data_IF_683234388356
#
_entry.id   IF_683234388356
#
_cell.length_a   1.000
_cell.length_b   1.000
_cell.length_c   1.000
_cell.angle_alpha   90.00
_cell.angle_beta   90.00
_cell.angle_gamma   90.00
#
_symmetry.space_group_name_H-M   'P 1'
#
loop_
_entity.id
_entity.type
_entity.pdbx_description
1 polymer ?
#
# COMPACT_ATOMS: atom_id res chain seq x y z
N UNK A 1 0.67 -27.44 -4.42
CA UNK A 1 1.34 -26.33 -4.79
C UNK A 1 1.71 -25.43 -4.07
N UNK A 2 3.02 -24.99 -4.30
CA UNK A 2 3.25 -23.75 -3.32
C UNK A 2 3.13 -22.64 -4.55
N UNK A 3 2.33 -21.27 -3.97
CA UNK A 3 2.37 -20.10 -4.67
C UNK A 3 3.34 -18.88 -3.71
N UNK A 4 4.51 -18.82 -4.45
CA UNK A 4 5.25 -17.56 -4.16
C UNK A 4 4.48 -16.33 -4.91
N UNK A 5 4.57 -15.32 -3.45
CA UNK A 5 3.75 -14.03 -3.59
C UNK A 5 5.14 -12.66 -3.68
N UNK A 6 5.42 -11.63 -3.97
CA UNK A 6 6.54 -10.87 -3.84
C UNK A 6 5.87 -10.44 -2.62
N UNK A 7 6.76 -9.59 -2.08
CA UNK A 7 6.54 -8.26 -0.95
C UNK A 7 6.09 -7.28 -1.62
N UNK A 8 5.04 -6.85 -1.26
CA UNK A 8 4.07 -4.89 -2.31
C UNK A 8 3.54 -4.46 -0.87
N UNK A 9 2.77 -5.22 -0.63
CA UNK A 9 1.65 -3.98 0.95
C UNK A 9 1.96 -5.07 1.96
N UNK A 10 2.91 -4.58 2.94
CA UNK A 10 2.99 -5.38 4.26
C UNK A 10 2.33 -5.72 4.78
N UNK A 11 1.15 -4.86 5.31
CA UNK A 11 -0.05 -5.36 6.16
C UNK A 11 -0.84 -5.80 4.99
N UNK A 12 -1.48 -5.70 4.50
CA UNK A 12 -2.62 -6.55 3.21
C UNK A 12 -2.21 -7.82 2.72
N UNK A 13 -0.87 -8.38 2.61
CA UNK A 13 -0.40 -9.66 1.87
C UNK A 13 -0.11 -10.53 3.23
N UNK A 14 -0.06 -9.74 4.19
CA UNK A 14 -0.36 -10.83 6.14
C UNK A 14 -1.47 -11.35 5.79
N UNK A 15 -2.78 -10.66 5.06
CA UNK A 15 -4.03 -11.13 5.33
C UNK A 15 -4.11 -11.53 4.20
N UNK A 16 -4.24 -11.38 2.85
CA UNK A 16 -4.07 -11.53 1.46
C UNK A 16 -4.05 -12.93 1.33
N UNK A 17 -3.11 -13.20 1.69
CA UNK A 17 -2.66 -14.31 1.30
C UNK A 17 -3.59 -15.51 1.57
N UNK A 18 -4.25 -15.25 3.15
CA UNK A 18 -5.17 -16.77 3.20
C UNK A 18 -6.03 -16.30 2.33
N UNK A 19 -6.71 -15.19 1.42
CA UNK A 19 -7.38 -15.46 0.57
C UNK A 19 -7.05 -16.32 -0.89
N UNK A 20 -6.03 -16.29 -1.48
CA UNK A 20 -5.42 -17.38 -1.83
C UNK A 20 -5.35 -18.51 -1.90
N UNK A 21 -4.65 -19.14 -0.10
CA UNK A 21 -4.77 -20.58 0.12
C UNK A 21 -6.09 -21.24 -0.27
N UNK A 22 -5.87 -22.43 0.00
CA UNK A 22 -6.69 -23.55 -0.01
C UNK A 22 -6.15 -24.64 0.34
N UNK A 23 -6.40 -26.15 0.41
CA UNK A 23 -6.17 -27.07 1.07
C UNK A 23 -5.01 -27.77 0.45
N UNK A 24 -5.05 -27.49 -1.00
CA UNK A 24 -4.04 -27.79 -1.92
C UNK A 24 -2.84 -27.27 -2.32
N UNK A 25 -3.48 -25.59 -2.01
CA UNK A 25 -2.86 -24.42 -2.32
C UNK A 25 -1.84 -23.74 -1.15
N UNK A 26 -0.44 -23.84 -1.04
CA UNK A 26 0.36 -23.38 0.10
C UNK A 26 0.77 -21.67 -0.87
N UNK A 27 0.46 -20.76 0.19
CA UNK A 27 0.87 -19.22 -0.27
C UNK A 27 2.06 -19.07 0.67
N UNK A 28 3.04 -18.55 -0.05
CA UNK A 28 4.22 -17.75 0.78
C UNK A 28 4.59 -16.45 0.41
N UNK A 29 4.88 -15.44 1.63
CA UNK A 29 4.89 -14.11 1.00
C UNK A 29 6.62 -14.20 1.26
N UNK A 30 7.52 -13.01 0.33
CA UNK A 30 8.72 -13.63 0.00
C UNK A 30 9.14 -12.36 1.22
N UNK A 31 10.10 -12.47 1.98
CA UNK A 31 10.68 -11.11 2.86
C UNK A 31 11.53 -11.29 2.67
N UNK A 32 12.33 -11.81 2.28
CA UNK A 32 13.91 -11.32 1.96
C UNK A 32 13.95 -10.13 1.57
N UNK A 33 15.37 -9.24 2.08
CA UNK A 33 15.30 -7.67 1.67
C UNK A 33 17.14 -8.13 1.42
N UNK A 34 17.61 -8.69 2.04
CA UNK A 34 18.76 -8.51 1.57
C UNK A 34 19.78 -8.96 0.21
N UNK A 35 20.48 -7.90 -0.44
CA UNK A 35 20.91 -8.32 -1.83
C UNK A 35 19.94 -8.28 -2.90
N UNK A 36 18.49 -7.76 -2.67
CA UNK A 36 17.13 -8.61 -3.67
C UNK A 36 17.95 -7.38 -4.30
N UNK A 37 18.05 -5.98 -4.60
CA UNK A 37 18.35 -5.39 -5.77
C UNK A 37 18.68 -5.44 -6.79
N UNK A 38 20.51 -5.88 -6.26
CA UNK A 38 21.62 -6.72 -7.12
C UNK A 38 21.05 -8.07 -7.49
N UNK A 39 20.36 -8.77 -6.94
CA UNK A 39 19.93 -10.37 -7.99
C UNK A 39 19.00 -9.87 -8.60
N UNK A 40 18.23 -8.81 -8.78
CA UNK A 40 17.26 -8.63 -9.17
C UNK A 40 18.02 -7.88 -10.73
N UNK A 41 18.69 -6.65 -10.53
CA UNK A 41 19.59 -6.10 -11.84
C UNK A 41 19.95 -6.88 -12.53
N UNK A 42 20.76 -8.64 -12.13
CA UNK A 42 21.24 -9.42 -12.75
C UNK A 42 20.51 -9.80 -13.73
N UNK A 43 19.08 -9.77 -13.86
CA UNK A 43 18.31 -10.37 -14.72
C UNK A 43 17.72 -9.00 -15.99
N UNK A 44 17.28 -8.22 -14.95
CA UNK A 44 16.80 -6.83 -15.74
C UNK A 44 17.39 -5.80 -15.91
N UNK A 45 17.13 -5.01 -16.43
CA UNK A 45 17.93 -3.50 -16.60
C UNK A 45 17.55 -2.52 -15.53
N UNK A 46 18.32 -1.60 -15.28
CA UNK A 46 18.47 -0.53 -13.99
C UNK A 46 17.17 0.51 -14.45
N UNK A 47 17.12 0.55 -15.65
CA UNK A 47 16.07 1.49 -16.20
C UNK A 47 14.01 1.19 -16.00
N UNK A 48 14.18 -0.23 -15.99
CA UNK A 48 13.08 -0.78 -15.12
C UNK A 48 12.76 0.32 -13.73
N UNK A 49 11.24 -0.29 -13.89
CA UNK A 49 11.00 0.39 -12.64
C UNK A 49 11.26 -0.40 -11.19
N UNK A 50 11.75 0.05 -10.62
CA UNK A 50 12.21 -0.36 -9.42
C UNK A 50 11.73 -1.70 -8.30
N UNK A 51 10.14 -1.36 -8.27
CA UNK A 51 9.36 -2.55 -7.65
C UNK A 51 9.50 -3.72 -8.30
N UNK A 52 9.72 -3.94 -9.54
CA UNK A 52 9.59 -4.63 -10.54
C UNK A 52 10.94 -5.66 -10.53
N UNK A 53 12.20 -4.79 -10.21
CA UNK A 53 13.67 -5.40 -10.28
C UNK A 53 13.86 -6.26 -8.51
N UNK A 54 13.06 -5.31 -7.64
CA UNK A 54 12.91 -6.00 -6.26
C UNK A 54 11.97 -7.10 -6.05
N UNK A 55 10.92 -7.40 -7.25
CA UNK A 55 10.23 -8.27 -6.87
C UNK A 55 10.82 -9.70 -8.00
N UNK A 56 12.05 -9.53 -8.80
CA UNK A 56 12.58 -10.10 -9.63
C UNK A 56 14.04 -10.92 -8.90
N UNK A 57 14.46 -10.33 -8.21
CA UNK A 57 15.34 -10.31 -7.03
C UNK A 57 14.94 -11.00 -5.82
N UNK A 58 13.53 -10.99 -5.12
CA UNK A 58 12.81 -11.92 -4.16
C UNK A 58 12.89 -13.06 -4.95
N UNK A 59 11.97 -13.09 -6.49
CA UNK A 59 11.83 -14.54 -6.39
C UNK A 59 13.09 -15.40 -6.43
N UNK A 60 14.16 -14.74 -8.13
CA UNK A 60 15.00 -15.63 -8.26
C UNK A 60 16.42 -16.06 -7.01
N UNK A 61 16.05 -15.29 -5.83
CA UNK A 61 16.74 -15.38 -4.55
C UNK A 61 16.25 -16.57 -3.67
N UNK A 62 14.67 -16.43 -4.03
CA UNK A 62 13.85 -17.78 -3.34
C UNK A 62 14.19 -19.08 -3.94
N UNK A 63 14.02 -18.83 -5.59
CA UNK A 63 14.44 -20.23 -6.26
C UNK A 63 15.55 -20.37 -6.30
N UNK A 64 16.89 -19.86 -6.18
CA UNK A 64 18.28 -20.40 -5.77
C UNK A 64 18.21 -20.51 -4.43
N UNK A 65 17.73 -20.58 -3.52
CA UNK A 65 17.92 -21.14 -2.18
C UNK A 65 17.77 -22.29 -1.87
N UNK A 66 16.99 -22.99 -3.14
CA UNK A 66 16.85 -24.89 -3.17
C UNK A 66 15.42 -25.12 -1.90
N UNK A 67 14.73 -23.82 -1.51
CA UNK A 67 13.74 -24.53 -0.11
C UNK A 67 12.37 -24.71 -0.83
N UNK A 68 12.55 -24.32 -2.20
CA UNK A 68 11.14 -24.76 -2.90
C UNK A 68 11.36 -25.89 -4.39
N UNK A 69 10.44 -26.91 -4.28
CA UNK A 69 10.41 -27.82 -5.37
C UNK A 69 10.09 -26.65 -7.05
N UNK A 70 11.15 -26.40 -7.64
CA UNK A 70 9.87 -25.84 -8.91
C UNK A 70 9.47 -26.59 -9.60
N UNK A 71 9.06 -27.48 -9.74
CA UNK A 71 8.13 -28.58 -10.23
C UNK A 71 6.73 -28.11 -9.60
N UNK A 72 6.58 -27.59 -8.41
CA UNK A 72 5.12 -27.46 -7.52
C UNK A 72 5.53 -25.98 -7.53
N UNK A 73 5.83 -25.10 -7.88
CA UNK A 73 5.75 -23.98 -7.70
C UNK A 73 5.66 -23.14 -8.74
N UNK A 74 4.80 -21.82 -8.37
CA UNK A 74 4.55 -20.85 -9.51
C UNK A 74 5.28 -19.43 -8.92
N UNK A 75 4.85 -18.53 -9.60
CA UNK A 75 4.43 -17.00 -8.58
C UNK A 75 3.04 -16.26 -9.13
N UNK A 76 3.10 -15.55 -7.94
CA UNK A 76 1.71 -14.62 -8.45
C UNK A 76 2.18 -13.61 -8.29
N UNK A 77 1.94 -12.58 -9.24
CA UNK A 77 1.93 -10.89 -9.22
C UNK A 77 1.16 -10.24 -9.70
N UNK A 78 0.78 -9.08 -9.15
CA UNK A 78 -0.42 -8.08 -9.94
C UNK A 78 0.45 -7.09 -10.51
N UNK A 79 -0.65 -7.26 -11.53
CA UNK A 79 0.17 -6.32 -12.89
C UNK A 79 -1.30 -5.43 -12.78
N UNK A 80 -0.55 -4.25 -12.50
CA UNK A 80 -2.04 -2.96 -12.43
C UNK A 80 -0.89 -1.69 -13.36
N UNK A 81 -1.46 -1.20 -14.35
CA UNK A 81 -0.85 0.25 -14.77
C UNK A 81 -1.55 0.09 -16.28
N UNK A 82 -2.24 0.93 -16.71
CA UNK A 82 -2.43 1.04 -18.23
C UNK A 82 -1.78 1.77 -18.73
N UNK A 83 -1.14 2.69 -18.73
CA UNK A 83 0.07 3.49 -19.58
C UNK A 83 1.33 3.53 -18.48
N UNK A 84 1.57 2.81 -17.89
CA UNK A 84 2.43 2.82 -16.99
C UNK A 84 3.69 1.98 -16.78
N UNK A 85 4.30 1.84 -16.72
CA UNK A 85 5.71 0.78 -17.06
C UNK A 85 5.00 -0.27 -15.79
N UNK A 86 4.43 -0.84 -14.99
CA UNK A 86 3.46 -1.58 -14.30
C UNK A 86 2.94 -2.69 -15.26
N UNK A 87 2.38 -1.88 -16.07
CA UNK A 87 1.94 -3.07 -17.08
C UNK A 87 2.99 -3.91 -17.83
N UNK A 88 3.92 -3.83 -17.63
CA UNK A 88 4.73 -4.46 -18.25
C UNK A 88 5.27 -5.44 -17.46
N UNK A 89 4.74 -6.15 -16.13
CA UNK A 89 5.66 -6.42 -14.73
C UNK A 89 5.63 -8.24 -15.51
N UNK A 90 4.45 -8.72 -15.53
CA UNK A 90 4.66 -10.19 -15.94
C UNK A 90 5.68 -11.12 -16.89
N UNK A 91 5.79 -10.02 -18.16
CA UNK A 91 6.55 -10.57 -19.23
C UNK A 91 7.91 -10.10 -18.61
N UNK A 92 8.52 -9.03 -18.48
CA UNK A 92 9.72 -9.20 -17.69
C UNK A 92 9.92 -10.17 -16.79
N UNK A 93 9.41 -10.28 -15.94
CA UNK A 93 9.60 -11.47 -14.83
C UNK A 93 9.55 -12.50 -15.50
N UNK A 94 8.75 -12.99 -16.27
CA UNK A 94 8.81 -14.60 -16.84
C UNK A 94 10.07 -14.46 -17.96
N UNK A 95 10.55 -13.70 -18.63
CA UNK A 95 12.26 -13.53 -19.31
C UNK A 95 13.19 -13.48 -17.66
N UNK A 96 13.13 -13.17 -16.62
CA UNK A 96 13.70 -12.68 -15.95
C UNK A 96 13.99 -14.33 -15.07
N UNK A 97 12.96 -14.95 -14.91
CA UNK A 97 13.03 -16.65 -14.45
C UNK A 97 13.68 -16.88 -15.65
N UNK A 98 13.52 -17.26 -16.95
CA UNK A 98 13.97 -18.28 -17.73
C UNK A 98 15.67 -17.77 -17.77
N UNK A 99 15.63 -16.73 -17.80
CA UNK A 99 17.31 -16.22 -17.64
C UNK A 99 18.27 -16.60 -17.04
N UNK A 100 17.37 -16.54 -15.48
CA UNK A 100 17.87 -17.32 -14.27
C UNK A 100 18.02 -18.47 -14.13
N UNK A 101 17.48 -19.48 -15.29
CA UNK A 101 17.61 -20.89 -15.79
C UNK A 101 16.50 -21.67 -14.47
N UNK A 102 15.46 -21.04 -14.55
CA UNK A 102 14.50 -21.64 -14.01
C UNK A 102 13.47 -21.28 -14.83
N UNK A 103 12.01 -22.83 -14.92
CA UNK A 103 11.07 -22.92 -15.72
C UNK A 103 10.16 -22.99 -14.32
N UNK A 104 8.94 -21.52 -14.36
CA UNK A 104 7.91 -21.77 -13.45
C UNK A 104 6.68 -21.02 -14.17
N UNK A 105 5.86 -21.63 -13.51
CA UNK A 105 4.25 -20.24 -14.03
C UNK A 105 4.64 -19.44 -13.45
N UNK A 106 4.72 -18.61 -13.93
CA UNK A 106 3.95 -16.76 -13.73
C UNK A 106 2.71 -16.46 -13.42
N UNK A 107 1.78 -16.35 -12.52
CA UNK A 107 0.59 -16.10 -12.75
C UNK A 107 0.54 -14.31 -12.41
N UNK A 108 -0.73 -13.88 -13.44
CA UNK A 108 -1.30 -12.79 -13.52
C UNK A 108 -2.24 -12.51 -12.97
N UNK A 109 -2.50 -11.85 -11.42
CA UNK A 109 -3.53 -11.09 -11.11
C UNK A 109 -4.21 -10.26 -11.47
N UNK A 110 -5.30 -10.54 -12.62
CA UNK A 110 -5.65 -9.49 -13.75
C UNK A 110 -7.09 -8.99 -13.82
N UNK A 111 -7.48 -8.03 -13.54
CA UNK A 111 -9.29 -7.59 -13.04
C UNK A 111 -9.11 -7.62 -14.52
N UNK A 112 -8.95 -7.03 -15.42
CA UNK A 112 -9.29 -6.75 -16.74
C UNK A 112 -8.62 -7.41 -18.10
N UNK A 113 -8.26 -8.22 -17.70
CA UNK A 113 -7.73 -9.22 -19.17
C UNK A 113 -7.01 -9.17 -20.21
N UNK A 114 -5.85 -7.92 -19.28
CA UNK A 114 -4.57 -7.33 -20.18
C UNK A 114 -3.75 -8.06 -20.49
N UNK A 115 -3.25 -9.50 -19.74
CA UNK A 115 -2.39 -10.44 -20.30
C UNK A 115 -3.02 -11.89 -20.66
N UNK A 116 -2.85 -12.65 -21.65
CA UNK A 116 -2.86 -13.90 -22.11
C UNK A 116 -1.71 -14.79 -21.58
N UNK A 117 -2.40 -16.11 -20.73
CA UNK A 117 -1.35 -16.66 -20.26
C UNK A 117 -1.91 -17.34 -19.06
N UNK A 118 -1.12 -18.14 -17.76
CA UNK A 118 -1.59 -18.47 -16.82
C UNK A 118 -1.99 -17.20 -15.78
N UNK A 119 -3.48 -17.39 -15.15
CA UNK A 119 -3.65 -16.51 -14.36
C UNK A 119 -4.44 -17.10 -13.11
N UNK A 120 -4.84 -16.11 -12.39
CA UNK A 120 -5.69 -16.46 -11.34
C UNK A 120 -7.23 -16.55 -11.42
N UNK A 121 -7.63 -17.85 -11.14
CA UNK A 121 -9.27 -17.29 -10.99
C UNK A 121 -9.69 -16.94 -9.95
N UNK A 122 -10.43 -15.79 -10.49
CA UNK A 122 -11.34 -14.81 -9.80
C UNK A 122 -12.55 -14.95 -9.45
N UNK A 123 -12.65 -15.82 -7.86
CA UNK A 123 -14.19 -16.55 -7.91
C UNK A 123 -14.57 -15.46 -7.01
N UNK A 124 -16.49 -15.26 -6.79
CA UNK A 124 -17.14 -14.46 -5.76
C UNK A 124 -16.85 -14.83 -4.67
N UNK A 125 -16.11 -16.32 -3.99
CA UNK A 125 -15.43 -17.01 -2.63
C UNK A 125 -14.52 -15.88 -2.93
N UNK A 126 -13.34 -15.57 -3.73
CA UNK A 126 -12.13 -14.78 -3.48
C UNK A 126 -12.40 -13.52 -2.96
N UNK A 127 -13.28 -12.88 -4.46
CA UNK A 127 -13.69 -11.89 -3.90
C UNK A 127 -13.74 -11.04 -2.13
N UNK A 128 -14.80 -11.90 -1.75
CA UNK A 128 -15.25 -11.85 -0.38
C UNK A 128 -14.66 -11.99 0.93
N UNK A 129 -13.45 -12.68 0.36
CA UNK A 129 -12.07 -12.99 1.34
C UNK A 129 -11.01 -12.15 1.27
N UNK A 130 -10.74 -11.91 -0.20
CA UNK A 130 -10.09 -10.25 -0.29
C UNK A 130 -10.51 -9.01 -0.02
N UNK A 131 -11.81 -8.95 0.05
CA UNK A 131 -12.57 -7.80 0.51
C UNK A 131 -12.24 -7.67 2.09
N UNK A 132 -11.97 -8.48 2.72
CA UNK A 132 -11.90 -9.05 4.30
C UNK A 132 -10.67 -8.74 4.54
N UNK A 133 -9.97 -9.17 3.60
CA UNK A 133 -8.08 -8.66 3.67
C UNK A 133 -7.92 -7.76 3.84
N UNK A 134 -8.18 -7.08 2.67
CA UNK A 134 -8.26 -5.22 2.62
C UNK A 134 -9.03 -4.63 3.88
N UNK A 135 -10.48 -4.79 4.00
CA UNK A 135 -10.46 -4.02 4.97
C UNK A 135 -9.75 -3.75 6.21
N UNK A 136 -9.55 -5.69 6.83
CA UNK A 136 -8.69 -5.79 7.82
C UNK A 136 -7.14 -4.85 8.37
N UNK A 137 -6.29 -5.59 6.90
CA UNK A 137 -5.52 -4.72 6.84
C UNK A 137 -5.14 -2.97 6.84
N UNK A 138 -6.44 -2.67 6.20
CA UNK A 138 -6.48 -0.63 6.65
C UNK A 138 -6.67 -0.31 7.75
N UNK A 139 -7.64 -0.89 8.43
CA UNK A 139 -7.50 -0.85 9.88
C UNK A 139 -6.44 -1.16 10.82
N UNK A 140 -5.83 -2.01 10.73
CA UNK A 140 -4.76 -2.39 11.38
C UNK A 140 -3.67 -1.67 11.51
N UNK A 141 -3.29 -1.09 9.76
CA UNK A 141 -1.98 -0.80 9.28
C UNK A 141 -2.72 1.10 10.03
N UNK A 142 -3.63 1.32 10.18
CA UNK A 142 -3.95 2.94 10.55
C UNK A 142 -4.26 3.27 11.86
N UNK A 143 -4.63 1.81 12.93
CA UNK A 143 -4.46 1.88 14.63
C UNK A 143 -3.08 1.46 14.57
N UNK A 144 -1.87 0.96 14.04
CA UNK A 144 -0.91 0.53 14.03
C UNK A 144 0.48 2.18 14.50
N UNK A 145 -0.07 2.56 13.25
CA UNK A 145 0.59 3.71 12.76
C UNK A 145 0.35 5.17 13.67
N UNK A 146 -0.89 5.20 14.51
CA UNK A 146 -1.20 5.66 15.43
C UNK A 146 -1.13 5.15 16.49
N UNK A 147 -0.66 4.33 17.79
CA UNK A 147 -0.25 4.18 18.62
C UNK A 147 1.44 3.86 18.46
N UNK A 148 1.51 3.09 17.52
CA UNK A 148 3.25 2.87 17.56
C UNK A 148 4.16 3.49 17.84
N UNK A 149 3.82 4.99 17.54
CA UNK A 149 4.73 5.80 17.95
C UNK A 149 4.87 6.14 19.41
N UNK A 150 3.36 6.20 20.63
CA UNK A 150 3.81 6.44 21.43
C UNK A 150 3.44 5.65 22.76
N UNK A 151 3.07 4.28 21.96
CA UNK A 151 3.17 3.43 23.24
C UNK A 151 4.05 3.56 24.19
N UNK A 152 3.79 2.90 25.61
CA UNK A 152 5.02 3.22 26.60
C UNK A 152 6.06 1.96 26.98
N UNK A 153 5.20 0.62 26.49
CA UNK A 153 5.93 -0.63 26.11
C UNK A 153 6.18 -0.64 24.86
N UNK A 154 7.33 -0.73 24.51
CA UNK A 154 7.89 -0.77 23.38
C UNK A 154 7.82 -2.09 22.61
N UNK A 155 7.09 -2.57 21.19
CA UNK A 155 6.74 -3.82 21.01
C UNK A 155 5.31 -3.73 21.26
N UNK A 156 4.92 -3.33 22.13
CA UNK A 156 3.31 -3.78 22.36
C UNK A 156 2.13 -3.61 21.40
N UNK A 157 2.35 -2.83 20.56
CA UNK A 157 1.43 -2.27 18.85
C UNK A 157 1.74 -3.45 18.41
N UNK A 158 2.72 -4.09 17.99
CA UNK A 158 3.17 -4.78 16.88
C UNK A 158 3.18 -6.38 17.42
N UNK A 159 3.07 -6.20 18.79
CA UNK A 159 2.56 -8.15 19.17
C UNK A 159 1.04 -7.85 18.75
N UNK A 160 0.10 -7.02 19.63
CA UNK A 160 -1.20 -7.15 19.32
C UNK A 160 -1.76 -7.33 17.31
N UNK A 161 -1.15 -6.50 16.85
CA UNK A 161 -0.95 -6.66 15.05
C UNK A 161 -0.79 -8.01 14.76
N UNK A 162 0.36 -9.26 15.45
CA UNK A 162 0.43 -10.34 15.04
C UNK A 162 -0.81 -11.44 15.71
N UNK A 163 -1.21 -10.79 17.04
CA UNK A 163 -2.53 -11.43 17.46
C UNK A 163 -3.61 -11.73 16.54
N UNK A 164 -3.80 -10.48 16.06
CA UNK A 164 -5.09 -10.26 15.28
C UNK A 164 -4.86 -10.45 13.92
N UNK A 165 -3.09 -10.65 13.19
CA UNK A 165 -3.22 -10.90 12.04
C UNK A 165 -3.56 -12.26 12.04
N UNK A 166 -3.49 -13.50 12.94
CA UNK A 166 -3.08 -14.82 13.51
C UNK A 166 -4.41 -15.36 13.10
N UNK A 167 -5.35 -14.48 13.95
CA UNK A 167 -7.03 -14.63 14.17
C UNK A 167 -7.41 -14.35 12.62
N UNK A 168 -7.27 -13.35 12.07
CA UNK A 168 -7.92 -13.38 11.00
C UNK A 168 -7.85 -13.75 9.67
N UNK A 169 -6.62 -14.40 9.62
CA UNK A 169 -6.64 -15.31 8.48
C UNK A 169 -7.12 -16.51 8.67
N UNK A 170 -7.41 -17.15 10.28
CA UNK A 170 -8.08 -18.13 10.03
C UNK A 170 -9.45 -17.95 9.53
N UNK A 171 -9.60 -16.59 10.02
CA UNK A 171 -11.22 -16.26 9.54
C UNK A 171 -11.60 -15.93 8.41
N UNK A 172 -10.28 -15.86 7.22
CA UNK A 172 -10.52 -15.34 5.92
C UNK A 172 -10.19 -16.37 5.42
N UNK A 173 -9.42 -17.40 5.64
CA UNK A 173 -9.20 -18.82 5.28
C UNK A 173 -10.38 -19.57 5.42
N UNK A 174 -11.46 -19.27 6.18
CA UNK A 174 -12.60 -20.37 5.98
C UNK A 174 -13.65 -19.44 5.75
N UNK A 175 -13.81 -18.29 5.57
CA UNK A 175 -14.97 -17.86 4.41
C UNK A 175 -15.70 -16.71 5.17
N UNK A 176 -15.70 -16.98 6.63
CA UNK A 176 -16.18 -16.16 7.72
C UNK A 176 -15.83 -14.90 8.13
N UNK A 177 -14.26 -14.32 7.47
CA UNK A 177 -13.88 -13.04 7.76
C UNK A 177 -15.01 -11.58 7.53
N UNK A 178 -15.63 -11.96 6.63
CA UNK A 178 -16.95 -10.78 6.05
C UNK A 178 -18.24 -10.77 7.06
N UNK A 179 -18.40 -12.67 8.02
CA UNK A 179 -19.47 -12.33 8.31
C UNK A 179 -19.41 -11.85 9.83
N UNK A 180 -18.10 -11.85 10.35
CA UNK A 180 -18.43 -11.07 11.72
C UNK A 180 -17.51 -9.50 11.85
N UNK A 181 -17.03 -9.07 11.02
CA UNK A 181 -16.32 -7.72 10.11
C UNK A 181 -17.20 -6.62 11.16
N UNK A 182 -18.56 -6.48 11.60
CA UNK A 182 -19.32 -5.50 12.61
C UNK A 182 -18.12 -5.68 13.67
N UNK A 183 -18.19 -6.80 14.17
CA UNK A 183 -18.20 -7.10 15.96
C UNK A 183 -16.33 -7.16 15.84
N UNK A 184 -15.58 -7.46 14.79
CA UNK A 184 -14.16 -7.49 14.84
C UNK A 184 -13.41 -5.94 14.80
N UNK A 185 -14.35 -5.36 14.23
CA UNK A 185 -13.51 -4.02 13.94
C UNK A 185 -13.79 -3.43 15.61
N UNK A 186 -15.14 -3.49 15.72
CA UNK A 186 -15.17 -2.95 17.69
C UNK A 186 -13.74 -3.47 18.33
N UNK A 187 -14.00 -4.82 18.14
CA UNK A 187 -13.11 -5.43 19.34
C UNK A 187 -12.01 -4.77 18.95
N UNK A 188 -11.19 -4.73 17.85
CA UNK A 188 -10.08 -4.17 17.03
C UNK A 188 -9.50 -2.84 17.60
N UNK A 189 -10.73 -1.63 17.73
CA UNK A 189 -10.43 -0.62 18.09
C UNK A 189 -10.27 -0.26 19.00
N UNK A 190 -10.80 -1.31 20.52
CA UNK A 190 -11.13 -1.47 21.72
C UNK A 190 -9.21 -1.89 22.36
N UNK A 191 -9.33 -3.00 21.54
CA UNK A 191 -8.09 -3.72 22.35
C UNK A 191 -6.37 -2.69 21.70
N UNK A 192 -6.81 -1.74 20.40
CA UNK A 192 -5.74 -0.41 20.41
C UNK A 192 -5.88 0.23 21.07
N UNK A 193 -7.24 0.86 21.21
CA UNK A 193 -7.18 1.85 22.20
C UNK A 193 -7.36 1.67 23.71
N UNK A 194 -6.85 0.79 24.22
CA UNK A 194 -6.57 0.01 25.62
C UNK A 194 -5.06 0.03 25.58
N UNK A 195 -4.16 0.15 24.64
CA UNK A 195 -2.48 0.60 24.85
C UNK A 195 -2.09 1.99 25.60
N UNK A 196 -1.53 1.29 26.54
CA UNK A 196 -0.61 2.76 27.23
C UNK A 196 -0.20 3.86 26.40
N UNK A 197 -0.10 5.01 26.32
CA UNK A 197 0.09 5.42 25.41
C UNK A 197 0.61 7.03 26.22
N UNK A 198 2.39 7.85 25.86
CA UNK A 198 2.63 8.81 26.17
C UNK A 198 1.89 9.95 25.73
N UNK A 199 1.92 11.28 26.19
CA UNK A 199 0.93 12.33 26.21
C UNK A 199 2.16 13.33 25.43
N UNK A 200 2.76 12.88 24.72
CA UNK A 200 3.68 13.87 23.86
C UNK A 200 3.27 13.77 22.19
N UNK A 201 3.74 15.39 22.10
CA UNK A 201 2.89 15.75 20.73
C UNK A 201 4.02 15.51 19.64
N UNK A 202 3.82 14.68 18.88
CA UNK A 202 4.38 14.03 17.69
C UNK A 202 4.08 15.25 16.68
N UNK A 203 5.34 15.13 16.02
CA UNK A 203 5.27 15.91 14.37
C UNK A 203 4.61 14.52 13.50
N UNK A 204 3.47 15.33 12.41
CA UNK A 204 2.55 14.31 11.94
C UNK A 204 3.03 14.69 10.48
N UNK A 205 3.05 13.30 9.92
CA UNK A 205 4.01 13.16 8.34
C UNK A 205 2.74 12.53 7.27
N UNK A 206 2.60 12.73 6.15
CA UNK A 206 1.44 11.92 5.63
C UNK A 206 2.77 11.35 4.28
N UNK A 207 2.00 10.06 4.18
CA UNK A 207 3.03 9.22 3.59
C UNK A 207 2.03 8.79 2.40
N UNK A 208 2.27 9.29 1.00
CA UNK A 208 1.31 9.43 -0.34
C UNK A 208 2.56 8.55 -1.51
N UNK A 209 1.78 8.30 -2.79
CA UNK A 209 2.27 8.10 -4.35
C UNK A 209 2.32 6.66 -4.40
N UNK A 210 3.71 6.28 -5.27
CA UNK A 210 3.40 5.26 -5.49
C UNK A 210 2.88 3.84 -4.54
N UNK A 211 1.95 3.07 -4.85
CA UNK A 211 1.51 1.61 -4.20
C UNK A 211 2.28 0.72 -3.75
N UNK A 212 3.58 0.72 -4.44
CA UNK A 212 4.57 -0.27 -3.76
C UNK A 212 5.50 0.24 -2.74
N UNK A 213 5.87 1.64 -3.61
CA UNK A 213 6.40 2.56 -2.38
C UNK A 213 5.88 3.11 -1.19
N UNK A 214 4.36 3.30 -1.18
CA UNK A 214 4.31 3.58 0.24
C UNK A 214 3.82 2.54 1.24
N UNK A 215 3.42 1.45 0.58
CA UNK A 215 3.22 0.45 1.60
C UNK A 215 4.59 -0.79 1.88
N UNK A 216 4.76 -0.67 1.04
CA UNK A 216 6.25 -1.68 1.43
C UNK A 216 7.62 -1.61 1.51
N UNK A 217 7.85 -1.69 2.87
CA UNK A 217 9.16 -1.50 3.70
C UNK A 217 10.09 -1.54 3.00
N UNK A 218 10.41 -2.80 2.33
CA UNK A 218 11.26 -3.19 1.82
C UNK A 218 11.74 -2.52 0.23
N UNK A 219 10.24 -2.16 -0.76
CA UNK A 219 10.46 -1.15 -1.44
C UNK A 219 10.95 0.38 -0.80
N UNK A 220 10.70 1.06 0.30
CA UNK A 220 10.72 2.10 0.92
C UNK A 220 11.82 2.22 2.03
N UNK A 221 12.66 1.31 2.37
CA UNK A 221 13.64 1.21 3.20
C UNK A 221 13.38 0.97 4.07
N UNK A 222 12.72 0.66 4.95
CA UNK A 222 11.73 0.79 6.05
C UNK A 222 11.61 2.47 6.53
N UNK A 223 11.36 3.36 5.25
CA UNK A 223 11.17 4.88 5.85
C UNK A 223 9.97 5.26 6.87
N UNK A 224 8.84 4.24 7.21
CA UNK A 224 8.38 4.50 7.81
C UNK A 224 8.45 4.29 9.43
N UNK A 225 9.19 3.58 9.48
CA UNK A 225 10.15 2.92 11.15
C UNK A 225 10.95 4.26 10.96
N UNK A 226 11.69 4.57 9.89
CA UNK A 226 12.59 5.83 10.15
C UNK A 226 12.18 7.02 10.79
N UNK A 227 10.73 7.65 10.02
CA UNK A 227 10.49 8.47 10.55
C UNK A 227 10.12 8.27 12.11
N UNK A 228 9.74 7.29 12.52
CA UNK A 228 8.96 6.71 13.85
C UNK A 228 10.28 6.56 15.10
N UNK A 229 10.88 6.44 14.71
CA UNK A 229 12.33 6.42 15.19
C UNK A 229 13.30 8.33 15.50
N UNK A 230 12.41 8.44 14.67
CA UNK A 230 12.94 10.37 14.87
C UNK A 230 12.16 11.17 15.42
N UNK A 231 10.50 10.60 16.35
CA UNK A 231 9.73 10.81 17.00
C UNK A 231 8.44 11.40 16.39
N UNK A 232 7.95 11.37 14.63
CA UNK A 232 7.07 11.51 14.18
C UNK A 232 6.06 10.70 14.22
N UNK A 233 5.01 11.09 13.91
CA UNK A 233 3.52 9.85 13.43
C UNK A 233 3.85 9.97 11.84
N UNK A 234 3.47 8.59 11.35
CA UNK A 234 3.47 8.33 10.00
C UNK A 234 1.95 8.35 9.55
N UNK A 235 1.20 9.10 9.12
CA UNK A 235 -0.35 8.88 8.18
C UNK A 235 -0.25 8.33 7.30
N UNK A 236 -0.36 7.02 6.69
CA UNK A 236 -0.83 6.36 5.44
C UNK A 236 -2.32 5.80 5.07
N UNK A 237 -2.47 6.21 4.29
CA UNK A 237 -3.87 6.04 3.56
C UNK A 237 -4.40 4.73 3.63
N UNK A 238 -5.36 3.99 3.66
CA UNK A 238 -5.53 2.52 3.51
C UNK A 238 -5.92 1.91 1.74
N UNK A 239 -5.81 0.66 1.90
CA UNK A 239 -5.73 0.39 0.17
C UNK A 239 -6.73 0.04 -0.25
N UNK A 240 -8.50 -0.01 0.47
CA UNK A 240 -9.18 0.10 0.07
C UNK A 240 -9.27 1.90 -0.65
N UNK A 241 -9.06 2.92 -0.46
CA UNK A 241 -8.78 3.85 -1.47
C UNK A 241 -8.36 3.64 -2.46
N UNK A 242 -7.41 2.90 -3.21
CA UNK A 242 -6.95 2.68 -3.66
C UNK A 242 -7.91 1.53 -4.79
N UNK A 243 -8.22 0.74 -4.15
CA UNK A 243 -9.05 -0.13 -5.00
C UNK A 243 -10.15 0.59 -5.26
N UNK A 244 -11.51 1.35 -4.20
CA UNK A 244 -11.93 2.19 -4.82
C UNK A 244 -11.83 3.49 -6.22
N UNK A 245 -10.74 3.66 -6.17
CA UNK A 245 -9.89 4.64 -6.99
C UNK A 245 -9.64 3.65 -8.38
N UNK A 246 -8.99 2.52 -8.27
CA UNK A 246 -9.29 2.02 -9.52
C UNK A 246 -10.47 1.35 -9.99
N UNK A 247 -11.25 0.95 -9.59
CA UNK A 247 -12.93 1.26 -9.92
C UNK A 247 -13.31 2.30 -10.72
N UNK A 248 -12.89 3.16 -10.01
CA UNK A 248 -13.78 4.83 -10.46
C UNK A 248 -13.44 4.92 -11.80
N UNK A 249 -11.92 4.71 -11.55
CA UNK A 249 -11.04 5.16 -13.02
C UNK A 249 -11.42 4.29 -13.66
N UNK A 250 -11.66 3.32 -13.78
CA UNK A 250 -12.07 2.41 -15.46
C UNK A 250 -13.74 2.10 -15.04
N UNK A 251 -14.27 2.50 -14.68
CA UNK A 251 -15.98 2.66 -15.07
C UNK A 251 -16.74 2.90 -16.47
N UNK A 252 -15.72 3.74 -17.01
CA UNK A 252 -16.70 3.43 -18.50
C UNK A 252 -15.67 2.90 -19.68
N UNK A 253 -14.97 1.85 -19.18
CA UNK A 253 -13.84 1.55 -20.21
C UNK A 253 -14.53 0.13 -20.41
N UNK A 254 -16.05 -0.66 -19.84
CA UNK A 254 -16.34 -1.55 -20.12
C UNK A 254 -17.93 -1.31 -20.63
N UNK A 255 -18.73 -2.35 -21.07
CA UNK A 255 -19.79 -2.59 -21.35
C UNK A 255 -20.96 -2.32 -20.16
N UNK A 256 -22.16 -1.33 -20.62
CA UNK A 256 -22.77 -1.00 -19.55
C UNK A 256 -23.45 -2.03 -18.44
N UNK A 257 -23.56 -3.11 -18.30
CA UNK A 257 -23.86 -4.12 -17.72
C UNK A 257 -22.32 -4.59 -16.99
N UNK A 258 -21.25 -4.62 -17.40
CA UNK A 258 -20.35 -4.24 -16.25
C UNK A 258 -20.22 -3.34 -15.57
N UNK A 259 -20.30 -2.53 -15.85
CA UNK A 259 -20.26 -1.08 -15.27
C UNK A 259 -20.99 -1.18 -14.05
N UNK A 260 -22.94 -1.44 -14.56
CA UNK A 260 -23.34 -1.53 -13.33
C UNK A 260 -22.68 -2.59 -12.85
N UNK A 261 -22.47 -3.59 -12.65
CA UNK A 261 -21.47 -4.53 -12.11
C UNK A 261 -20.34 -4.06 -10.60
N UNK A 262 -19.83 -3.26 -11.58
CA UNK A 262 -18.92 -2.50 -10.63
C UNK A 262 -18.88 -1.31 -10.23
N UNK A 263 -20.01 -0.43 -10.33
CA UNK A 263 -20.57 0.35 -9.52
C UNK A 263 -21.63 -0.34 -7.95
N UNK A 264 -22.37 -1.35 -8.48
CA UNK A 264 -22.28 -2.18 -7.00
C UNK A 264 -21.79 -2.32 -6.31
N UNK A 265 -20.41 -3.16 -6.72
CA UNK A 265 -19.28 -3.57 -5.62
C UNK A 265 -18.71 -2.46 -5.28
N UNK A 266 -18.56 -1.49 -5.97
CA UNK A 266 -17.79 0.19 -5.67
C UNK A 266 -18.78 0.40 -4.43
N UNK A 267 -20.00 0.01 -4.29
CA UNK A 267 -21.31 0.46 -3.24
C UNK A 267 -20.74 -0.06 -2.07
N UNK A 268 -21.10 -1.81 -2.29
CA UNK A 268 -20.51 -2.41 -1.46
C UNK A 268 -18.91 -2.37 -0.37
N UNK A 269 -18.11 -1.80 -1.33
CA UNK A 269 -16.39 -2.04 -0.54
C UNK A 269 -16.69 -0.27 -0.03
N UNK A 270 -17.24 0.67 -0.32
CA UNK A 270 -17.37 1.79 0.62
C UNK A 270 -18.43 1.61 1.56
N UNK A 271 -19.77 1.08 1.39
CA UNK A 271 -19.85 0.39 2.50
C UNK A 271 -19.36 0.12 4.31
N UNK A 272 -18.46 -0.91 3.84
CA UNK A 272 -17.61 -1.32 4.60
C UNK A 272 -17.11 -0.41 5.41
N UNK A 273 -15.91 0.12 4.06
CA UNK A 273 -15.40 1.52 4.31
C UNK A 273 -15.82 2.40 5.97
N UNK A 274 -17.31 2.64 5.61
CA UNK A 274 -17.89 3.71 6.02
C UNK A 274 -18.02 3.12 7.36
N UNK A 275 -18.39 1.51 7.57
CA UNK A 275 -18.37 1.17 8.74
C UNK A 275 -17.03 1.51 9.60
N UNK A 276 -15.88 1.13 8.78
CA UNK A 276 -14.64 1.35 9.62
C UNK A 276 -14.51 2.55 9.81
N UNK A 277 -14.70 3.30 8.88
CA UNK A 277 -14.30 4.70 9.46
C UNK A 277 -14.90 5.28 10.54
N UNK A 278 -16.40 4.81 10.42
CA UNK A 278 -17.02 5.51 11.79
C UNK A 278 -16.27 4.66 13.37
N UNK A 279 -16.14 3.09 13.25
CA UNK A 279 -15.47 2.40 14.50
C UNK A 279 -14.67 3.48 14.48
N UNK A 280 -13.60 3.46 13.60
CA UNK A 280 -11.82 3.83 14.44
C UNK A 280 -12.65 5.72 15.13
N UNK A 281 -13.23 6.19 14.59
CA UNK A 281 -13.51 7.82 15.10
C UNK A 281 -14.81 7.55 16.06
N UNK A 282 -15.09 6.45 16.87
CA UNK A 282 -15.72 6.17 17.72
C UNK A 282 -14.77 5.98 18.75
N UNK A 283 -13.73 5.48 18.49
CA UNK A 283 -12.49 5.17 19.34
C UNK A 283 -11.40 5.63 19.82
N UNK A 284 -11.65 7.27 18.35
CA UNK A 284 -10.83 8.65 18.90
C UNK A 284 -9.37 8.73 17.64
N UNK A 285 -9.18 7.32 16.78
CA UNK A 285 -8.57 7.35 15.71
C UNK A 285 -8.84 8.12 14.81
N UNK A 286 -8.06 9.00 14.07
CA UNK A 286 -8.05 9.66 12.71
C UNK A 286 -8.15 8.85 11.45
N UNK A 287 -8.90 9.25 10.55
CA UNK A 287 -8.81 8.62 8.81
C UNK A 287 -9.65 9.22 8.14
N UNK A 288 -9.09 9.14 6.98
CA UNK A 288 -9.94 10.21 5.93
C UNK A 288 -11.48 9.46 5.54
N UNK A 289 -12.09 10.42 5.21
CA UNK A 289 -13.62 10.45 5.07
C UNK A 289 -13.57 8.62 3.90
N UNK A 290 -14.81 8.40 3.78
CA UNK A 290 -14.92 7.39 2.88
C UNK A 290 -14.76 7.76 1.57
N UNK A 291 -14.73 6.85 0.48
CA UNK A 291 -14.05 7.21 -0.95
C UNK A 291 -14.44 8.52 -1.35
N UNK A 292 -16.00 8.33 -1.72
CA UNK A 292 -17.25 9.27 -2.36
C UNK A 292 -17.22 10.80 -1.65
N UNK A 293 -16.57 11.25 -0.49
CA UNK A 293 -16.99 12.65 -0.40
C UNK A 293 -15.39 12.78 0.07
N UNK A 294 -14.33 12.06 0.42
CA UNK A 294 -13.01 11.85 -0.09
C UNK A 294 -12.50 12.79 -1.67
N UNK A 295 -13.34 11.77 -2.77
CA UNK A 295 -12.93 12.06 -3.74
C UNK A 295 -13.72 13.85 -4.56
N UNK A 296 -14.64 14.09 -3.47
CA UNK A 296 -16.04 15.17 -3.87
C UNK A 296 -15.01 16.54 -3.03
N UNK A 297 -14.10 16.10 -2.04
CA UNK A 297 -13.23 17.36 -1.34
C UNK A 297 -12.06 17.62 -2.55
N UNK A 298 -11.55 17.14 -3.45
CA UNK A 298 -10.65 17.30 -4.09
C UNK A 298 -10.93 17.32 -5.27
N UNK A 299 -11.94 17.43 -5.40
CA UNK A 299 -12.15 17.64 -7.57
C UNK A 299 -12.38 19.05 -7.89
N UNK A 300 -12.72 19.90 -6.61
CA UNK A 300 -12.56 21.46 -6.54
C UNK A 300 -10.93 22.12 -6.51
N UNK A 301 -10.22 21.04 -6.85
CA UNK A 301 -8.87 21.78 -6.28
C UNK A 301 -8.21 21.15 -7.10
N UNK A 302 -7.67 19.93 -7.66
CA UNK A 302 -7.03 19.12 -8.79
C UNK A 302 -7.74 18.44 -9.60
N UNK A 303 -7.14 18.52 -10.59
CA UNK A 303 -8.25 17.73 -11.92
C UNK A 303 -8.18 15.90 -11.60
N UNK A 304 -9.28 15.21 -11.35
CA UNK A 304 -9.59 14.08 -11.02
C UNK A 304 -9.81 13.42 -12.51
N UNK A 305 -8.98 13.15 -13.75
CA UNK A 305 -9.43 13.17 -14.91
C UNK A 305 -8.06 12.12 -15.41
N UNK A 306 -6.68 12.10 -14.57
CA UNK A 306 -5.57 11.66 -14.95
C UNK A 306 -5.65 9.88 -14.24
N UNK A 307 -6.01 8.62 -14.75
CA UNK A 307 -6.16 7.88 -14.28
C UNK A 307 -4.92 6.59 -14.90
N UNK A 308 -3.95 6.81 -15.12
CA UNK A 308 -3.05 5.90 -15.14
C UNK A 308 -2.26 5.54 -14.01
N UNK A 309 -1.56 4.29 -13.43
CA UNK A 309 -1.74 4.21 -12.28
C UNK A 309 -1.94 4.65 -11.08
N UNK A 310 -1.68 5.05 -10.11
CA UNK A 310 -2.37 5.52 -9.13
C UNK A 310 -2.67 7.23 -9.13
N UNK A 311 -2.68 7.80 -10.69
CA UNK A 311 -3.37 9.18 -11.33
C UNK A 311 -3.17 10.16 -10.07
N UNK A 312 -4.54 10.38 -10.08
CA UNK A 312 -5.05 11.62 -9.35
C UNK A 312 -5.43 11.30 -7.69
N UNK A 313 -5.41 10.02 -7.09
CA UNK A 313 -5.34 9.59 -6.06
C UNK A 313 -4.00 10.23 -5.43
N UNK A 314 -2.65 9.92 -6.37
CA UNK A 314 -1.82 10.82 -5.50
C UNK A 314 -2.04 12.11 -4.55
N UNK A 315 -2.21 12.89 -5.68
CA UNK A 315 -2.62 14.49 -5.49
C UNK A 315 -3.95 14.60 -4.60
N UNK A 316 -5.08 13.85 -4.83
CA UNK A 316 -5.95 13.76 -4.33
C UNK A 316 -5.48 13.47 -2.41
N UNK A 317 -4.50 12.74 -2.06
CA UNK A 317 -3.92 12.10 -0.83
C UNK A 317 -3.64 13.30 -0.18
N UNK A 318 -2.66 13.86 -1.08
CA UNK A 318 -1.71 15.22 -0.53
C UNK A 318 -2.75 15.87 -0.27
N UNK A 319 -4.15 17.07 -1.01
CA UNK A 319 -4.67 18.00 -0.54
C UNK A 319 -5.65 17.11 0.65
N UNK A 320 -5.87 15.85 1.11
CA UNK A 320 -6.75 15.06 2.30
C UNK A 320 -5.72 15.27 3.59
N UNK A 321 -4.61 15.45 3.45
CA UNK A 321 -3.56 15.47 4.67
C UNK A 321 -3.94 16.59 4.50
N UNK A 322 -3.11 17.63 4.07
CA UNK A 322 -3.38 18.99 3.88
C UNK A 322 -4.75 19.77 4.95
N UNK A 323 -5.70 19.08 4.34
CA UNK A 323 -7.01 19.68 4.60
C UNK A 323 -7.84 19.25 6.36
N UNK A 324 -6.76 17.67 6.67
CA UNK A 324 -6.51 17.41 7.69
C UNK A 324 -5.71 17.88 8.72
N UNK A 325 -4.71 19.10 8.74
CA UNK A 325 -4.14 19.50 9.38
C UNK A 325 -2.71 18.88 9.41
N UNK A 326 -2.70 17.88 8.47
CA UNK A 326 -1.26 17.50 8.29
C UNK A 326 0.08 18.40 7.69
N UNK A 327 0.85 18.73 8.54
CA UNK A 327 1.72 19.78 7.95
C UNK A 327 2.97 19.31 7.21
N UNK A 328 3.60 18.08 6.95
CA UNK A 328 4.68 17.22 6.09
C UNK A 328 3.70 16.62 5.26
N UNK A 329 3.90 16.09 3.79
CA UNK A 329 3.89 15.26 3.24
C UNK A 329 4.71 14.60 2.17
N UNK A 330 5.56 13.59 2.66
CA UNK A 330 6.35 13.13 1.59
C UNK A 330 5.64 11.73 0.42
N UNK A 331 6.21 12.27 -0.68
CA UNK A 331 5.61 11.57 -2.08
C UNK A 331 6.43 10.43 -2.01
N UNK A 332 6.43 8.93 -2.08
CA UNK A 332 7.20 8.36 -2.61
C UNK A 332 6.74 7.62 -3.65
N UNK A 333 8.37 7.15 -4.66
CA UNK A 333 8.07 7.31 -5.73
C UNK A 333 8.91 6.60 -6.30
N UNK A 334 8.59 5.68 -7.15
CA UNK A 334 9.99 5.43 -7.84
C UNK A 334 10.41 5.86 -8.54
N UNK A 335 12.21 5.97 -9.05
CA UNK A 335 12.61 7.25 -10.03
C UNK A 335 11.88 6.95 -11.45
N UNK A 336 11.66 8.12 -11.91
CA UNK A 336 11.28 7.79 -13.33
C UNK A 336 9.62 7.34 -13.48
N UNK A 337 8.67 7.65 -12.20
CA UNK A 337 7.20 7.08 -12.26
C UNK A 337 6.58 8.18 -13.05
N UNK A 338 6.06 7.75 -13.85
CA UNK A 338 5.41 8.74 -15.18
C UNK A 338 3.76 9.65 -14.10
N UNK A 339 3.17 8.57 -13.07
CA UNK A 339 1.94 8.64 -12.80
C UNK A 339 2.09 9.92 -11.91
N UNK A 340 3.40 9.66 -10.85
CA UNK A 340 3.71 10.13 -9.87
C UNK A 340 4.46 11.61 -10.49
N UNK A 341 5.16 11.56 -11.33
CA UNK A 341 5.72 12.91 -12.01
C UNK A 341 4.32 14.08 -12.44
N UNK A 342 3.38 13.51 -13.16
CA UNK A 342 1.93 13.91 -13.11
C UNK A 342 1.05 14.75 -12.49
N UNK A 343 0.81 13.59 -11.64
CA UNK A 343 -0.59 13.78 -10.74
C UNK A 343 0.07 14.12 -8.77
N UNK A 344 1.61 13.69 -8.93
CA UNK A 344 2.20 14.05 -7.31
C UNK A 344 3.01 15.36 -7.75
N UNK A 345 4.31 15.09 -8.26
CA UNK A 345 5.58 15.91 -7.97
C UNK A 345 5.00 17.45 -9.34
N UNK A 346 4.49 16.99 -10.24
CA UNK A 346 3.69 17.95 -11.17
C UNK A 346 2.81 19.05 -10.92
N UNK A 347 1.67 18.58 -9.50
CA UNK A 347 0.83 19.30 -9.40
C UNK A 347 1.54 20.02 -7.66
N UNK A 348 2.71 19.80 -7.27
CA UNK A 348 3.36 20.22 -5.87
C UNK A 348 2.72 21.92 -5.84
N UNK A 349 3.31 23.01 -6.60
CA UNK A 349 3.38 24.23 -6.67
C UNK A 349 1.85 24.22 -6.95
N UNK A 350 0.89 23.87 -7.65
CA UNK A 350 -0.74 24.25 -7.87
C UNK A 350 -1.34 23.88 -6.28
N UNK A 351 -0.93 22.58 -5.67
CA UNK A 351 -1.52 22.34 -4.25
C UNK A 351 -1.24 23.58 -3.23
N UNK A 352 0.09 23.94 -3.42
CA UNK A 352 0.71 24.40 -2.43
C UNK A 352 0.34 25.75 -2.49
N UNK A 353 -0.27 26.45 -3.27
CA UNK A 353 -0.62 28.17 -3.80
C UNK A 353 -2.49 27.62 -3.16
N UNK A 354 -3.27 26.45 -3.78
CA UNK A 354 -4.29 26.41 -3.32
C UNK A 354 -4.53 26.47 -1.92
N UNK A 355 -3.49 25.97 -1.50
CA UNK A 355 -3.61 25.42 0.24
C UNK A 355 -2.69 26.16 0.62
N UNK A 356 -2.08 27.08 0.54
CA UNK A 356 -0.95 28.16 1.14
C UNK A 356 -1.72 28.34 2.93
N UNK A 357 -2.96 28.22 3.23
CA UNK A 357 -3.33 28.47 4.49
C UNK A 357 -2.92 27.35 5.54
N UNK A 358 -2.86 26.02 4.79
CA UNK A 358 -3.00 25.03 5.61
C UNK A 358 -1.19 25.06 5.93
N UNK A 359 -0.56 25.76 5.17
CA UNK A 359 1.06 25.42 5.37
C UNK A 359 1.79 24.38 5.26
N UNK A 360 1.25 23.57 4.52
CA UNK A 360 1.30 22.04 3.94
C UNK A 360 3.12 22.02 2.98
N UNK A 361 3.55 21.60 3.45
CA UNK A 361 5.39 20.91 3.29
C UNK A 361 5.36 19.81 2.78
N UNK A 362 5.88 20.03 0.71
CA UNK A 362 5.61 18.45 0.55
C UNK A 362 7.25 18.03 0.22
N UNK A 363 7.59 16.48 0.08
CA UNK A 363 9.02 16.55 -0.78
C UNK A 363 8.61 15.17 -1.10
N UNK A 364 9.24 15.29 -2.51
CA UNK A 364 9.37 14.02 -2.53
C UNK A 364 10.70 13.09 -2.58
N UNK A 365 10.32 11.72 -2.76
CA UNK A 365 11.54 10.85 -2.06
C UNK A 365 11.29 9.92 -3.60
N UNK A 366 12.65 9.95 -3.68
CA UNK A 366 12.45 9.04 -5.32
C UNK A 366 13.38 7.59 -4.55
N UNK A 367 12.90 6.65 -5.55
CA UNK A 367 13.44 5.18 -5.22
C UNK A 367 14.01 4.96 -6.47
N UNK A 368 15.62 4.70 -6.42
CA UNK A 368 16.40 3.91 -7.69
C UNK A 368 16.81 3.38 -7.47
N UNK A 369 17.09 1.89 -8.02
CA UNK A 369 17.86 0.51 -8.03
C UNK A 369 19.02 0.44 -8.10
N UNK A 370 19.30 1.70 -8.24
CA UNK A 370 21.11 2.00 -8.94
C UNK A 370 21.40 3.34 -7.60
N UNK A 371 20.27 4.04 -6.82
CA UNK A 371 20.47 5.00 -6.06
C UNK A 371 21.19 4.63 -4.66
N UNK A 372 21.71 5.74 -3.92
CA UNK A 372 22.23 5.45 -2.57
C UNK A 372 20.94 5.57 -1.42
N UNK A 373 21.03 4.96 -0.51
CA UNK A 373 20.00 4.63 0.44
C UNK A 373 19.93 6.33 1.10
N UNK A 374 21.44 7.07 1.06
CA UNK A 374 21.40 8.08 2.14
C UNK A 374 21.13 8.58 1.32
N UNK A 375 20.80 9.19 -0.27
CA UNK A 375 19.71 9.91 -0.86
C UNK A 375 18.69 10.38 -0.18
N UNK A 376 17.78 8.66 -0.04
CA UNK A 376 17.07 8.72 0.37
C UNK A 376 16.19 9.18 1.68
N UNK A 377 17.30 8.79 2.59
CA UNK A 377 17.30 9.54 4.27
C UNK A 377 17.17 11.30 4.32
N UNK A 378 18.12 11.25 3.34
CA UNK A 378 18.43 13.03 3.56
C UNK A 378 17.40 13.40 2.93
N UNK A 379 16.72 13.36 1.70
CA UNK A 379 15.37 13.57 1.13
C UNK A 379 14.33 13.68 2.46
N UNK A 380 14.24 12.54 2.91
CA UNK A 380 13.21 11.92 4.20
C UNK A 380 13.54 13.65 5.16
N UNK A 381 14.88 13.88 5.24
CA UNK A 381 15.16 14.11 6.99
C UNK A 381 15.25 16.28 6.20
N UNK A 382 15.65 16.38 5.13
CA UNK A 382 14.84 17.95 4.48
C UNK A 382 12.87 18.39 5.10
N UNK A 383 12.17 17.11 4.77
CA UNK A 383 11.22 17.48 5.64
C UNK A 383 10.73 17.16 6.89
N UNK A 384 11.33 16.29 7.42
CA UNK A 384 11.24 15.89 8.93
C UNK A 384 12.06 16.76 10.06
N UNK A 385 13.38 17.23 9.61
CA UNK A 385 13.70 18.02 10.89
C UNK A 385 13.65 19.20 11.04
N UNK A 386 13.05 19.86 10.21
CA UNK A 386 12.28 21.37 10.33
C UNK A 386 11.20 21.27 11.28
N UNK A 387 10.45 19.83 10.63
CA UNK A 387 9.26 20.13 11.76
C UNK A 387 9.36 19.78 12.86
N UNK A 388 10.33 18.96 13.11
CA UNK A 388 10.68 18.21 14.35
C UNK A 388 11.66 19.64 15.52
N UNK A 389 12.39 20.03 14.74
CA UNK A 389 12.79 21.84 15.61
C UNK A 389 12.00 22.53 15.91
N UNK A 390 10.42 22.91 15.04
CA UNK A 390 10.00 23.90 15.10
C UNK A 390 8.55 23.23 16.17
N UNK A 391 8.59 22.08 16.10
CA UNK A 391 7.47 21.75 17.32
C UNK A 391 7.96 21.70 18.57
N UNK A 392 9.60 21.40 18.83
CA UNK A 392 10.26 21.50 20.02
C UNK A 392 9.90 22.91 20.66
N UNK A 393 9.86 23.84 19.90
CA UNK A 393 9.77 25.30 20.28
C UNK A 393 8.81 25.74 20.09
N UNK A 394 7.70 25.48 20.06
CA UNK A 394 6.48 25.30 20.53
C UNK A 394 5.80 26.66 18.80
N UNK A 395 6.75 26.81 18.07
CA UNK A 395 6.20 27.25 17.38
C UNK A 395 5.35 26.88 16.27
N UNK A 396 4.35 27.18 16.06
CA UNK A 396 3.06 27.25 15.27
C UNK A 396 3.27 26.59 14.00
N UNK A 397 3.79 25.32 13.44
CA UNK A 397 3.61 25.17 12.36
C UNK A 397 2.63 25.04 11.27
#
# INVERSE_FOLDING_TARGET
MTILVPAMLDETFELLKAAFASKDVKVVLLKNSVGVINSGLEFVHNDLCCPCAIMVGQLVNALRSGRYDVRDTAFLCAQAGDSCRGSNYIPLIRKAVKKAGFDIPVLSLNFFDMEQGARFDITPAFLLKALAAVMYSDLLMILKNQIRPYELHKGQTDELCRVWHKRLRADIFKGTGLICYKSNFVRICRDFASIEKTHEKKVRVGFVGELYMKYCSIGNHSLLRHYEERGAEVRVNGFSWYVLYYIDSHLYDFSPVITAGYKIASRIIEGVQKLMIRTLRKYGFECFDSFTPFKRKVQSRIPCRCTTGDGWLIGAEIVNHALSGTKGVACLQPFGCMPNHVCGHGLYSSIQRRLSDTGVRLVSVDFDSSGSEVNIYNRAEMLLTPMIINNKKGEKI
#
